data_IF_014782459596
#
_entry.id   IF_014782459596
#
_cell.length_a   1.000
_cell.length_b   1.000
_cell.length_c   1.000
_cell.angle_alpha   90.00
_cell.angle_beta   90.00
_cell.angle_gamma   90.00
#
_symmetry.space_group_name_H-M   'P 1'
#
loop_
_entity.id
_entity.type
_entity.pdbx_description
1 polymer ?
#
# COMPACT_ATOMS: atom_id res chain seq x y z
N UNK A 1 -2.18 40.63 26.15
CA UNK A 1 -1.25 40.59 25.48
C UNK A 1 0.37 39.73 25.20
N UNK A 2 -0.25 38.79 24.64
CA UNK A 2 0.76 37.93 23.70
C UNK A 2 0.53 37.54 22.42
N UNK A 3 1.11 37.98 21.83
CA UNK A 3 1.30 37.34 20.18
C UNK A 3 2.90 36.70 19.96
N UNK A 4 2.51 35.56 19.98
CA UNK A 4 3.48 35.01 18.80
C UNK A 4 3.26 35.11 17.39
N UNK A 5 4.41 35.10 16.68
CA UNK A 5 3.83 34.92 15.01
C UNK A 5 5.24 34.24 14.71
N UNK A 6 3.93 33.02 14.15
CA UNK A 6 5.14 31.54 14.35
C UNK A 6 4.51 31.28 12.34
N UNK A 7 4.99 31.76 11.86
CA UNK A 7 5.38 31.20 10.53
C UNK A 7 4.24 30.69 9.65
N UNK A 8 3.71 31.27 8.66
CA UNK A 8 3.11 31.10 7.43
C UNK A 8 4.36 30.66 6.56
N UNK A 9 4.14 29.06 5.77
CA UNK A 9 4.80 28.94 4.80
C UNK A 9 4.93 27.24 4.98
N UNK A 10 4.85 26.58 5.86
CA UNK A 10 4.74 25.15 5.78
C UNK A 10 3.73 24.62 4.89
N UNK A 11 4.20 24.03 3.39
CA UNK A 11 3.52 23.68 2.54
C UNK A 11 2.39 22.85 3.05
N UNK A 12 1.12 23.08 2.49
CA UNK A 12 -0.24 22.14 2.46
C UNK A 12 -0.10 20.96 1.90
N UNK A 13 1.17 20.75 0.34
CA UNK A 13 1.68 19.86 0.25
C UNK A 13 1.94 18.66 1.30
N UNK A 14 2.61 18.63 2.31
CA UNK A 14 3.47 18.07 3.20
C UNK A 14 2.67 17.98 4.75
N UNK A 15 1.71 18.58 4.74
CA UNK A 15 0.49 18.26 5.97
C UNK A 15 -0.58 17.16 5.38
N UNK A 16 -0.74 17.14 3.91
CA UNK A 16 -1.46 16.32 3.02
C UNK A 16 -0.65 14.62 3.23
N UNK A 17 0.30 15.22 3.21
CA UNK A 17 1.68 14.20 3.20
C UNK A 17 2.03 13.02 3.96
N UNK A 18 1.85 13.98 5.37
CA UNK A 18 2.23 12.82 6.46
C UNK A 18 0.93 12.18 7.05
N UNK A 19 -0.02 12.47 6.57
CA UNK A 19 -1.77 11.65 7.12
C UNK A 19 -2.51 11.52 5.79
N UNK A 20 -0.88 10.15 5.55
CA UNK A 20 -1.71 8.93 4.94
C UNK A 20 -3.07 8.03 5.09
N UNK A 21 -4.00 9.09 4.97
CA UNK A 21 -5.90 8.51 5.15
C UNK A 21 -6.18 8.42 3.58
N UNK A 22 -6.22 7.47 3.30
CA UNK A 22 -7.01 7.28 1.72
C UNK A 22 -8.05 8.13 1.81
N UNK A 23 -8.80 8.67 3.04
CA UNK A 23 -10.31 9.19 3.14
C UNK A 23 -10.12 10.84 2.56
N UNK A 24 -9.42 11.64 3.17
CA UNK A 24 -9.33 12.56 2.34
C UNK A 24 -9.32 12.89 1.15
N UNK A 25 -8.25 12.01 0.25
CA UNK A 25 -8.33 12.65 -1.03
C UNK A 25 -9.86 11.96 -1.62
N UNK A 26 -10.14 11.51 -0.97
CA UNK A 26 -11.45 10.26 -2.18
C UNK A 26 -12.41 11.61 -1.71
N UNK A 27 -12.68 11.88 -0.33
CA UNK A 27 -13.58 13.27 -0.08
C UNK A 27 -13.76 14.35 -0.92
N UNK A 28 -12.48 15.07 -0.89
CA UNK A 28 -12.16 16.04 -1.80
C UNK A 28 -12.45 16.07 -3.42
N UNK A 29 -12.47 14.73 -3.91
CA UNK A 29 -12.70 14.16 -5.51
C UNK A 29 -13.85 14.48 -5.40
N UNK A 30 -14.65 13.88 -4.35
CA UNK A 30 -16.24 13.90 -4.40
C UNK A 30 -17.03 15.10 -4.63
N UNK A 31 -16.43 15.49 -3.43
CA UNK A 31 -16.89 17.30 -3.30
C UNK A 31 -17.11 17.78 -4.09
N UNK A 32 -15.48 17.92 -5.17
CA UNK A 32 -15.12 18.87 -6.51
C UNK A 32 -15.91 18.23 -7.48
N UNK A 33 -16.56 16.84 -7.60
CA UNK A 33 -16.86 16.16 -8.72
C UNK A 33 -18.68 16.85 -8.94
N UNK A 34 -19.21 16.93 -6.97
CA UNK A 34 -20.58 17.50 -7.09
C UNK A 34 -20.73 18.79 -7.48
N UNK A 35 -19.66 19.33 -7.01
CA UNK A 35 -19.60 21.18 -7.69
C UNK A 35 -19.45 20.84 -9.00
N UNK A 36 -18.56 20.73 -9.85
CA UNK A 36 -18.48 20.48 -11.68
C UNK A 36 -19.84 20.13 -12.13
N UNK A 37 -20.33 18.77 -12.07
CA UNK A 37 -21.54 18.35 -11.73
C UNK A 37 -23.08 19.41 -12.06
N UNK A 38 -22.88 20.54 -10.99
CA UNK A 38 -23.57 21.18 -10.60
C UNK A 38 -23.45 22.49 -11.67
N UNK A 39 -21.87 22.79 -11.77
CA UNK A 39 -21.81 24.00 -12.89
C UNK A 39 -22.28 23.11 -14.38
N UNK A 40 -22.30 22.32 -14.80
CA UNK A 40 -22.55 21.69 -15.80
C UNK A 40 -24.24 21.71 -16.08
N UNK A 41 -24.89 21.57 -14.81
CA UNK A 41 -26.53 21.54 -14.66
C UNK A 41 -26.52 22.40 -14.98
N UNK A 42 -25.91 23.93 -14.08
CA UNK A 42 -26.41 24.99 -14.46
C UNK A 42 -26.40 25.74 -15.48
N UNK A 43 -24.85 25.22 -16.82
CA UNK A 43 -25.24 25.86 -17.97
C UNK A 43 -25.72 25.22 -18.54
N UNK A 44 -25.87 23.63 -18.53
CA UNK A 44 -26.85 23.42 -19.46
C UNK A 44 -28.52 23.99 -19.80
N UNK A 45 -28.90 24.20 -18.42
CA UNK A 45 -30.37 24.78 -18.28
C UNK A 45 -30.40 26.14 -18.75
N UNK A 46 -29.14 26.91 -18.32
CA UNK A 46 -29.05 28.21 -18.83
C UNK A 46 -29.25 28.50 -20.80
N UNK A 47 -28.00 27.74 -20.86
CA UNK A 47 -28.12 27.75 -22.11
C UNK A 47 -29.15 27.34 -23.22
N UNK A 48 -30.02 25.95 -22.82
CA UNK A 48 -31.09 25.97 -23.55
C UNK A 48 -32.09 26.91 -23.54
N UNK A 49 -32.25 27.32 -22.20
CA UNK A 49 -33.37 28.23 -21.85
C UNK A 49 -32.97 29.98 -22.79
N UNK A 50 -31.85 30.24 -22.62
CA UNK A 50 -31.96 31.73 -23.53
C UNK A 50 -31.73 31.06 -25.02
N UNK A 51 -31.12 29.58 -25.36
CA UNK A 51 -30.88 29.69 -26.98
C UNK A 51 -32.23 29.21 -27.56
N UNK A 52 -33.32 28.86 -26.38
CA UNK A 52 -34.49 27.82 -27.26
C UNK A 52 -34.35 26.44 -27.33
N UNK A 53 -32.82 26.42 -27.46
CA UNK A 53 -32.79 25.03 -28.37
C UNK A 53 -32.39 23.84 -26.71
N UNK A 54 -33.25 22.98 -27.05
CA UNK A 54 -33.23 21.81 -25.86
C UNK A 54 -31.90 20.87 -25.79
N UNK A 55 -31.02 20.66 -27.20
CA UNK A 55 -30.26 20.11 -27.36
C UNK A 55 -29.06 20.78 -26.07
N UNK A 56 -28.87 21.81 -25.73
CA UNK A 56 -27.74 22.30 -24.70
C UNK A 56 -27.96 22.00 -23.13
N UNK A 57 -29.26 21.20 -22.54
CA UNK A 57 -29.23 20.73 -21.43
C UNK A 57 -29.09 19.07 -21.79
N UNK A 58 -29.49 18.21 -23.03
CA UNK A 58 -28.91 17.20 -23.37
C UNK A 58 -27.51 17.21 -22.96
N UNK A 59 -26.66 18.44 -23.80
CA UNK A 59 -24.65 18.46 -24.01
C UNK A 59 -24.76 18.42 -22.49
N UNK A 60 -25.44 19.08 -21.25
CA UNK A 60 -24.93 19.38 -20.18
C UNK A 60 -25.13 17.92 -19.26
N UNK A 61 -26.27 17.28 -19.59
CA UNK A 61 -26.66 15.71 -18.68
C UNK A 61 -25.63 14.82 -19.32
N UNK A 62 -25.18 14.46 -20.78
CA UNK A 62 -24.25 13.66 -20.75
C UNK A 62 -22.99 14.34 -20.53
N UNK A 63 -22.51 15.06 -20.10
CA UNK A 63 -21.36 16.02 -19.00
C UNK A 63 -21.13 15.51 -17.74
N UNK A 64 -22.01 15.50 -17.63
CA UNK A 64 -22.53 14.98 -15.94
C UNK A 64 -22.20 13.39 -15.97
N UNK A 65 -23.16 12.59 -16.54
CA UNK A 65 -22.85 11.24 -17.08
C UNK A 65 -21.19 11.19 -16.84
N UNK A 66 -20.78 11.37 -18.07
CA UNK A 66 -19.12 11.67 -17.98
C UNK A 66 -18.65 11.56 -17.13
N UNK A 67 -18.82 12.95 -16.43
CA UNK A 67 -17.72 12.95 -15.12
C UNK A 67 -17.80 12.05 -14.02
N UNK A 68 -19.63 11.65 -13.75
CA UNK A 68 -19.71 10.43 -12.85
C UNK A 68 -18.74 9.56 -13.24
N UNK A 69 -19.10 8.57 -14.12
CA UNK A 69 -18.25 7.63 -14.40
C UNK A 69 -16.94 8.39 -14.60
N UNK A 70 -15.99 9.07 -14.72
CA UNK A 70 -14.88 9.27 -14.64
C UNK A 70 -14.17 9.01 -13.19
N UNK A 71 -15.05 9.77 -12.13
CA UNK A 71 -15.02 9.92 -10.59
C UNK A 71 -14.88 8.49 -10.74
N UNK A 72 -16.15 7.37 -10.82
CA UNK A 72 -16.54 6.25 -10.12
C UNK A 72 -14.61 5.20 -10.76
N UNK A 73 -14.77 5.57 -11.77
CA UNK A 73 -13.30 5.24 -11.89
C UNK A 73 -11.68 5.61 -11.42
N UNK A 74 -12.07 6.49 -11.02
CA UNK A 74 -10.43 7.20 -10.00
C UNK A 74 -10.76 6.32 -8.56
N UNK A 75 -11.90 6.25 -8.37
CA UNK A 75 -12.56 5.65 -6.77
C UNK A 75 -12.41 3.95 -7.00
N UNK A 76 -12.80 3.39 -7.78
CA UNK A 76 -12.55 1.93 -8.06
C UNK A 76 -11.10 1.66 -7.85
N UNK A 77 -10.32 2.43 -8.63
CA UNK A 77 -8.74 2.40 -8.58
C UNK A 77 -7.70 2.84 -7.57
N UNK A 78 -8.66 3.64 -6.71
CA UNK A 78 -7.71 3.63 -5.72
C UNK A 78 -8.19 2.92 -4.12
N UNK A 79 -9.17 2.23 -4.09
CA UNK A 79 -9.73 1.26 -3.36
C UNK A 79 -9.00 0.01 -3.69
N UNK A 80 -8.97 -0.31 -4.61
CA UNK A 80 -7.91 -1.50 -5.74
C UNK A 80 -6.91 -1.50 -5.11
N UNK A 81 -5.95 -0.66 -4.73
CA UNK A 81 -4.69 -0.28 -4.14
C UNK A 81 -4.75 -1.03 -3.08
N UNK A 82 -5.87 -0.31 -1.94
CA UNK A 82 -6.24 -1.19 -0.36
C UNK A 82 -6.72 -2.43 -0.53
N UNK A 83 -7.10 -2.72 -1.47
CA UNK A 83 -7.51 -4.24 -1.31
C UNK A 83 -6.85 -5.48 -2.28
N UNK A 84 -5.56 -4.94 -2.91
CA UNK A 84 -4.71 -5.96 -3.04
C UNK A 84 -3.69 -6.03 -2.43
N UNK A 85 -3.38 -5.50 -1.19
CA UNK A 85 -2.09 -5.59 -0.20
C UNK A 85 -1.15 -5.90 -0.72
N UNK A 86 -0.74 -4.54 -1.33
CA UNK A 86 1.08 -3.77 -1.76
C UNK A 86 2.04 -4.05 -0.92
N UNK A 87 3.40 -4.92 -1.28
CA UNK A 87 4.04 -5.28 -0.72
C UNK A 87 4.85 -3.71 -0.14
N UNK A 88 5.90 -3.84 0.90
CA UNK A 88 6.75 -2.49 1.42
C UNK A 88 7.34 -2.42 -0.37
N UNK A 89 7.45 -1.16 -0.18
CA UNK A 89 8.17 -0.17 -0.90
C UNK A 89 9.71 -1.06 -0.74
N UNK A 90 9.96 -1.00 -2.28
CA UNK A 90 11.36 -1.85 -2.73
C UNK A 90 12.56 -1.37 -1.58
N UNK A 91 12.47 0.09 -1.43
CA UNK A 91 13.74 0.57 0.08
C UNK A 91 13.71 -0.16 1.23
N UNK A 92 12.03 0.08 1.41
CA UNK A 92 11.73 -0.62 3.18
C UNK A 92 12.22 -2.15 3.08
N UNK A 93 11.84 -2.84 1.69
CA UNK A 93 12.38 -4.61 1.57
C UNK A 93 13.76 -4.50 1.86
N UNK A 94 14.44 -3.73 0.79
CA UNK A 94 16.15 -4.05 1.20
C UNK A 94 16.74 -3.42 2.30
N UNK A 95 16.08 -2.52 3.16
CA UNK A 95 16.04 -2.25 4.54
C UNK A 95 16.24 -3.50 5.50
N UNK A 96 14.71 -4.19 5.22
CA UNK A 96 14.48 -5.32 6.06
C UNK A 96 14.97 -6.76 5.66
N UNK A 97 15.51 -6.94 4.58
CA UNK A 97 16.42 -7.93 4.23
C UNK A 97 17.87 -7.65 4.62
N UNK A 98 18.22 -6.66 4.88
CA UNK A 98 19.44 -6.09 4.93
C UNK A 98 19.46 -6.18 6.62
N UNK A 99 18.69 -5.89 7.34
CA UNK A 99 18.73 -6.18 9.36
C UNK A 99 18.70 -7.51 9.58
N UNK A 100 17.86 -8.32 8.80
CA UNK A 100 17.24 -9.71 8.70
C UNK A 100 19.13 -10.29 8.16
N UNK A 101 19.65 -10.41 7.14
CA UNK A 101 21.15 -11.09 7.32
C UNK A 101 22.16 -10.44 8.00
N UNK A 102 22.15 -9.23 8.60
CA UNK A 102 23.34 -9.26 9.74
C UNK A 102 23.51 -9.71 10.78
N UNK A 103 22.03 -10.38 11.12
CA UNK A 103 21.83 -10.85 12.13
C UNK A 103 22.60 -11.90 12.88
N UNK A 104 23.06 -11.94 14.32
CA UNK A 104 23.63 -12.71 15.01
C UNK A 104 22.86 -14.20 15.04
N UNK A 105 23.38 -15.11 14.61
CA UNK A 105 22.56 -16.84 14.66
C UNK A 105 21.61 -17.02 13.31
N UNK A 106 21.48 -16.01 12.32
CA UNK A 106 20.77 -16.25 10.86
C UNK A 106 22.07 -16.55 10.09
N UNK A 107 21.82 -17.46 9.53
CA UNK A 107 22.52 -18.19 8.42
C UNK A 107 22.18 -18.39 6.98
N UNK A 108 20.54 -17.92 6.59
CA UNK A 108 19.85 -17.23 5.34
C UNK A 108 18.50 -17.22 5.33
N UNK A 109 18.19 -16.44 4.76
CA UNK A 109 17.04 -15.94 4.81
C UNK A 109 16.11 -16.71 3.60
N UNK A 110 14.97 -17.63 3.99
CA UNK A 110 14.65 -18.38 2.46
C UNK A 110 13.88 -17.74 1.85
N UNK A 111 12.96 -16.80 2.78
CA UNK A 111 11.39 -16.20 2.19
C UNK A 111 11.60 -15.14 2.93
N UNK A 112 10.84 -14.07 2.04
CA UNK A 112 10.82 -12.62 3.02
C UNK A 112 9.51 -12.28 2.02
N UNK A 113 7.86 -12.02 2.85
CA UNK A 113 6.86 -11.38 2.17
C UNK A 113 6.56 -10.66 3.06
N UNK A 114 5.83 -9.39 2.75
CA UNK A 114 5.59 -7.92 3.10
C UNK A 114 4.25 -7.79 2.20
N UNK A 115 3.61 -6.66 3.52
CA UNK A 115 2.15 -6.82 3.01
C UNK A 115 1.88 -5.52 3.59
N UNK A 116 1.12 -4.56 3.10
CA UNK A 116 0.20 -3.64 3.57
C UNK A 116 -1.26 -3.79 4.35
N UNK A 117 -1.52 -3.88 5.68
CA UNK A 117 -2.47 -4.23 6.02
C UNK A 117 -3.35 -3.34 6.45
N UNK A 118 -2.96 -1.83 5.93
CA UNK A 118 -3.33 -0.35 6.31
C UNK A 118 -2.46 0.20 5.42
N UNK A 119 -2.65 1.41 5.24
CA UNK A 119 -1.71 2.56 5.05
C UNK A 119 -0.77 3.10 5.91
N UNK A 120 -1.04 2.94 7.28
CA UNK A 120 0.24 2.90 8.00
C UNK A 120 0.55 1.50 8.64
N UNK A 121 0.32 0.45 8.17
CA UNK A 121 0.24 -0.97 9.10
C UNK A 121 0.86 -2.28 7.84
N UNK A 122 2.29 -2.67 8.65
CA UNK A 122 3.02 -3.42 7.96
C UNK A 122 2.64 -4.86 8.47
N UNK A 123 3.07 -5.99 7.50
CA UNK A 123 3.16 -7.31 8.18
C UNK A 123 4.34 -7.57 7.18
N UNK A 124 5.00 -8.30 8.42
CA UNK A 124 6.41 -9.00 7.41
C UNK A 124 6.49 -10.19 8.14
N UNK A 125 6.39 -11.26 7.17
CA UNK A 125 6.85 -12.99 6.83
C UNK A 125 7.80 -13.05 6.78
N UNK A 126 8.90 -13.45 7.81
CA UNK A 126 10.08 -13.94 6.99
C UNK A 126 10.29 -15.42 7.51
N UNK A 127 11.05 -15.97 6.36
CA UNK A 127 11.45 -17.40 6.55
C UNK A 127 13.02 -17.51 6.94
N UNK A 128 13.67 -17.60 8.19
CA UNK A 128 14.81 -17.70 8.52
C UNK A 128 15.53 -19.37 8.45
N UNK A 129 16.79 -19.85 7.91
CA UNK A 129 17.33 -20.59 8.37
C UNK A 129 18.50 -20.12 9.38
N UNK A 130 18.13 -20.32 10.88
CA UNK A 130 19.46 -20.14 11.64
C UNK A 130 20.27 -21.31 12.27
N UNK A 131 21.84 -20.83 12.67
CA UNK A 131 22.81 -21.86 12.73
C UNK A 131 22.25 -23.06 13.71
N UNK A 132 22.47 -24.47 13.15
CA UNK A 132 22.07 -25.68 13.50
C UNK A 132 22.39 -25.75 14.90
N UNK A 133 23.10 -25.21 15.14
CA UNK A 133 23.73 -25.28 16.79
C UNK A 133 23.67 -24.61 17.77
N UNK A 134 22.71 -23.68 18.02
CA UNK A 134 21.89 -22.94 18.70
C UNK A 134 21.05 -23.57 19.74
N UNK A 135 21.09 -23.57 20.65
CA UNK A 135 20.19 -24.11 21.76
C UNK A 135 18.48 -23.24 21.30
N UNK A 136 17.47 -24.31 22.26
CA UNK A 136 16.37 -23.70 21.68
C UNK A 136 16.22 -21.71 22.51
N UNK A 137 16.71 -21.30 23.39
CA UNK A 137 16.97 -20.45 24.24
C UNK A 137 17.81 -19.32 23.35
N UNK A 138 18.80 -19.81 22.75
CA UNK A 138 19.26 -18.86 21.77
C UNK A 138 18.62 -18.46 20.34
N UNK A 139 17.83 -19.43 20.21
CA UNK A 139 16.91 -19.34 18.81
C UNK A 139 16.05 -18.33 19.41
N UNK A 140 15.36 -18.55 20.30
CA UNK A 140 14.56 -17.78 20.84
C UNK A 140 14.92 -15.93 21.17
N UNK A 141 16.37 -16.00 21.76
CA UNK A 141 16.74 -14.69 21.70
C UNK A 141 17.33 -14.05 20.35
N UNK A 142 17.31 -15.54 19.04
CA UNK A 142 17.70 -14.55 18.07
C UNK A 142 17.11 -14.24 17.37
N UNK A 143 15.49 -14.66 17.44
CA UNK A 143 14.02 -14.64 16.86
C UNK A 143 13.85 -13.15 17.41
N UNK A 144 13.69 -12.81 18.54
CA UNK A 144 13.20 -11.95 19.52
C UNK A 144 14.41 -10.55 19.21
N UNK A 145 15.17 -10.62 18.61
CA UNK A 145 16.90 -9.95 18.15
C UNK A 145 16.26 -9.48 16.80
N UNK A 146 15.78 -10.43 16.24
CA UNK A 146 15.88 -10.30 14.53
C UNK A 146 14.25 -9.11 14.61
N UNK A 147 12.88 -9.48 15.53
CA UNK A 147 11.65 -8.73 15.44
C UNK A 147 12.40 -7.41 15.54
N UNK A 148 13.64 -7.23 16.80
CA UNK A 148 13.27 -5.77 17.08
C UNK A 148 14.52 -4.63 16.00
N UNK A 149 15.61 -5.66 15.19
CA UNK A 149 16.20 -5.25 14.52
C UNK A 149 15.14 -4.49 13.55
N UNK A 150 14.68 -5.44 12.72
CA UNK A 150 13.40 -5.00 11.67
C UNK A 150 12.43 -4.02 11.95
N UNK A 151 11.83 -3.59 13.32
CA UNK A 151 11.35 -2.73 13.86
C UNK A 151 11.81 -1.42 13.80
N UNK A 152 13.36 -1.41 14.05
CA UNK A 152 14.51 0.02 14.18
C UNK A 152 14.58 0.19 12.50
N UNK A 153 14.47 -0.75 12.06
CA UNK A 153 14.58 -0.57 10.34
C UNK A 153 13.60 0.20 9.53
N UNK A 154 12.36 0.07 9.71
CA UNK A 154 11.29 0.65 9.26
C UNK A 154 10.51 1.88 9.98
N UNK A 155 10.19 2.82 9.37
CA UNK A 155 9.77 3.99 9.93
C UNK A 155 8.10 3.76 9.42
N UNK A 156 7.26 2.61 9.80
CA UNK A 156 6.25 2.45 9.54
C UNK A 156 5.97 2.20 11.46
N UNK A 157 4.47 3.03 11.50
CA UNK A 157 3.69 3.03 12.65
C UNK A 157 3.48 1.75 13.64
N UNK A 158 2.80 1.31 12.98
CA UNK A 158 2.47 0.32 13.43
C UNK A 158 2.74 -1.88 12.37
N UNK A 159 3.82 -2.11 13.09
CA UNK A 159 4.34 -3.26 12.33
C UNK A 159 4.38 -4.66 12.87
N UNK A 160 3.81 -5.56 12.22
CA UNK A 160 3.68 -7.17 12.26
C UNK A 160 4.30 -7.92 12.11
N UNK A 161 5.35 -8.18 12.77
CA UNK A 161 6.34 -9.17 12.27
C UNK A 161 5.90 -10.78 12.89
N UNK A 162 6.10 -11.84 11.44
CA UNK A 162 6.52 -13.11 11.43
C UNK A 162 7.52 -13.56 11.73
N UNK A 163 8.44 -14.02 12.45
CA UNK A 163 9.46 -15.27 12.16
C UNK A 163 9.18 -16.60 12.25
N UNK A 164 9.38 -17.44 11.14
CA UNK A 164 9.76 -18.97 11.30
C UNK A 164 11.16 -19.54 11.21
N UNK A 165 11.26 -20.30 12.08
CA UNK A 165 12.58 -20.98 11.89
C UNK A 165 12.66 -22.30 10.84
N UNK A 166 13.80 -22.74 9.89
CA UNK A 166 13.28 -23.67 9.44
C UNK A 166 15.07 -23.68 9.32
N UNK A 167 15.31 -25.20 8.84
CA UNK A 167 16.47 -25.99 8.31
C UNK A 167 16.80 -25.41 6.58
N UNK A 168 16.20 -24.88 5.94
CA UNK A 168 16.41 -24.91 4.47
C UNK A 168 15.73 -26.60 4.06
N UNK A 169 15.16 -26.19 2.45
CA UNK A 169 14.93 -26.76 2.04
C UNK A 169 15.86 -28.48 2.52
N UNK A 170 15.18 -29.03 2.65
CA UNK A 170 15.62 -30.87 2.79
C UNK A 170 15.86 -30.96 1.13
N UNK A 171 17.28 -31.76 1.36
CA UNK A 171 17.00 -32.22 -0.38
C UNK A 171 16.35 -33.94 -0.18
N UNK A 172 15.19 -33.35 0.08
CA UNK A 172 13.92 -34.03 0.07
C UNK A 172 14.17 -34.96 -1.97
N UNK A 173 14.50 -35.69 -2.15
CA UNK A 173 14.74 -36.36 -3.95
C UNK A 173 13.49 -35.73 -4.50
N UNK A 174 13.89 -34.53 -5.76
CA UNK A 174 13.22 -34.21 -6.68
C UNK A 174 12.09 -35.27 -6.72
N UNK A 175 10.50 -34.64 -6.59
CA UNK A 175 9.99 -35.84 -7.26
C UNK A 175 9.70 -35.76 -8.63
N UNK A 176 10.13 -37.05 -8.97
CA UNK A 176 10.29 -37.46 -10.45
C UNK A 176 9.62 -36.69 -11.56
N UNK A 177 10.15 -35.63 -12.36
CA UNK A 177 9.30 -35.05 -13.56
C UNK A 177 8.62 -36.22 -14.35
N UNK A 178 7.20 -35.25 -14.69
CA UNK A 178 6.10 -36.76 -15.49
C UNK A 178 7.07 -37.11 -16.82
N UNK A 179 7.17 -38.70 -16.71
CA UNK A 179 7.42 -39.22 -17.95
C UNK A 179 6.64 -38.74 -19.38
N UNK A 180 7.17 -38.53 -20.15
CA UNK A 180 6.57 -37.89 -21.41
C UNK A 180 6.26 -38.79 -21.79
N UNK A 181 4.85 -39.45 -22.57
CA UNK A 181 4.59 -40.26 -23.04
C UNK A 181 5.13 -40.55 -23.70
N UNK A 182 5.87 -41.45 -24.20
CA UNK A 182 6.74 -42.39 -25.24
C UNK A 182 5.78 -42.51 -26.54
N UNK A 183 6.46 -41.81 -27.86
CA UNK A 183 5.83 -42.62 -28.94
C UNK A 183 6.10 -43.91 -29.19
N UNK A 184 4.70 -44.57 -29.53
CA UNK A 184 5.15 -45.76 -30.30
C UNK A 184 4.31 -45.62 -30.94
#
# INVERSE_FOLDING_TARGET
>A
KHAQPERRGRSWKRYIQESRSPELPVLLLEDSGALLGLVFAMLGVILATVTGNPIFDGIGTLAIGLLLVSIAAVLAAEMKSLLTGESASPDDQQAIERELASGPGVKRIIHVLTQHLGPDELLVAVKLEFEPRLTTHELVEAINACETRVRSATPVKRLRIYVEPDLGPSEAPREAAPVAPGAG
#
